data_IF_302576498083
#
_entry.id   IF_302576498083
#
_cell.length_a   1.000
_cell.length_b   1.000
_cell.length_c   1.000
_cell.angle_alpha   90.00
_cell.angle_beta   90.00
_cell.angle_gamma   90.00
#
_symmetry.space_group_name_H-M   'P 1'
#
loop_
_entity.id
_entity.type
_entity.pdbx_description
1 polymer ?
#
# COMPACT_ATOMS: atom_id res chain seq x y z
N UNK A 1 11.37 -0.95 2.79
CA UNK A 1 10.89 -2.53 2.92
C UNK A 1 10.42 -2.32 1.45
N UNK A 2 10.41 -3.04 0.50
CA UNK A 2 10.04 -3.16 -0.76
C UNK A 2 8.72 -2.89 -0.44
N UNK A 3 7.89 -2.37 -1.89
CA UNK A 3 6.26 -1.97 -1.80
C UNK A 3 5.24 -2.89 -1.86
N UNK A 4 5.87 -4.07 -2.86
CA UNK A 4 4.80 -5.36 -2.64
C UNK A 4 4.82 -6.43 -1.55
N UNK A 5 6.37 -5.78 -0.50
CA UNK A 5 6.62 -6.80 0.70
C UNK A 5 5.12 -5.93 1.07
N UNK A 6 5.20 -4.89 1.48
CA UNK A 6 4.58 -3.62 2.58
C UNK A 6 2.98 -3.56 2.33
N UNK A 7 2.47 -4.20 0.76
CA UNK A 7 1.09 -4.27 0.74
C UNK A 7 0.65 -5.37 0.90
N UNK A 8 1.35 -6.39 0.87
CA UNK A 8 1.39 -8.01 1.64
C UNK A 8 1.04 -8.02 3.22
N UNK A 9 1.64 -7.31 3.71
CA UNK A 9 2.27 -7.59 5.57
C UNK A 9 0.71 -6.70 6.10
N UNK A 10 0.56 -5.32 5.02
CA UNK A 10 -0.54 -4.39 5.60
C UNK A 10 -2.25 -5.18 4.86
N UNK A 11 -2.17 -6.65 4.21
CA UNK A 11 -3.24 -7.01 4.19
C UNK A 11 -3.85 -5.87 2.93
N UNK A 12 -3.58 -5.44 2.32
CA UNK A 12 -4.01 -4.58 1.23
C UNK A 12 -3.69 -4.98 0.12
N UNK A 13 -3.21 -6.44 -0.31
CA UNK A 13 -3.10 -7.06 -1.30
C UNK A 13 -2.85 -8.32 -0.69
N UNK A 14 -3.76 -9.46 -1.27
CA UNK A 14 -3.75 -10.96 -0.85
C UNK A 14 -2.30 -11.48 -0.90
N UNK A 15 -1.62 -11.01 -1.61
CA UNK A 15 -0.18 -12.14 -2.15
C UNK A 15 0.83 -10.97 -2.66
N UNK A 16 1.90 -10.94 -2.17
CA UNK A 16 3.15 -10.58 -2.90
C UNK A 16 2.88 -10.53 -4.13
N UNK A 17 2.75 -11.57 -5.20
CA UNK A 17 2.00 -10.88 -6.58
C UNK A 17 1.35 -10.17 -6.87
N UNK A 18 0.01 -10.44 -6.09
CA UNK A 18 -1.16 -8.88 -6.53
C UNK A 18 -0.50 -8.34 -6.40
N UNK A 19 0.23 -7.37 -5.05
CA UNK A 19 0.92 -6.65 -4.82
C UNK A 19 1.80 -5.96 -5.96
N UNK A 20 2.78 -6.82 -6.23
CA UNK A 20 3.29 -6.92 -7.57
C UNK A 20 2.55 -5.99 -8.57
N UNK A 21 1.49 -6.96 -9.13
CA UNK A 21 0.67 -6.80 -10.25
C UNK A 21 0.49 -5.46 -10.56
N UNK A 22 -0.31 -4.54 -9.27
CA UNK A 22 -0.92 -3.48 -8.72
C UNK A 22 0.09 -2.43 -9.14
N UNK A 23 0.81 -2.07 -8.41
CA UNK A 23 1.95 -1.34 -8.90
C UNK A 23 2.34 -1.30 -9.95
N UNK A 24 2.97 -2.07 -10.78
CA UNK A 24 3.57 -2.36 -12.23
C UNK A 24 1.69 -1.89 -13.24
N UNK A 25 0.90 -2.11 -12.62
CA UNK A 25 -0.39 -1.58 -13.52
C UNK A 25 -0.43 -0.11 -13.24
N UNK A 26 0.03 0.51 -12.24
CA UNK A 26 -0.55 1.92 -11.95
C UNK A 26 -1.51 1.94 -11.26
N UNK A 27 -1.89 0.84 -10.64
CA UNK A 27 -2.98 0.98 -9.87
C UNK A 27 -2.58 1.37 -8.58
N UNK A 28 -1.31 1.02 -8.08
CA UNK A 28 -0.93 1.62 -6.48
C UNK A 28 0.38 2.59 -7.04
N UNK A 29 0.60 4.13 -6.65
CA UNK A 29 1.87 4.99 -7.09
C UNK A 29 2.31 5.43 -5.35
N UNK A 30 3.30 6.39 -5.81
CA UNK A 30 3.91 6.72 -4.49
C UNK A 30 3.85 7.87 -4.65
N UNK A 31 3.18 9.05 -3.57
CA UNK A 31 3.40 10.67 -3.96
C UNK A 31 2.61 10.38 -5.32
N UNK A 32 1.78 9.97 -5.98
CA UNK A 32 0.74 10.35 -6.91
C UNK A 32 1.80 9.79 -8.46
N UNK A 33 2.68 9.20 -8.47
CA UNK A 33 3.93 8.66 -9.33
C UNK A 33 3.82 7.25 -9.77
N UNK A 34 3.79 6.49 -10.64
CA UNK A 34 4.24 5.43 -11.01
C UNK A 34 5.73 4.89 -10.39
N UNK A 35 5.59 3.79 -9.65
CA UNK A 35 6.83 3.25 -9.40
C UNK A 35 7.30 1.52 -9.70
N UNK A 36 8.35 1.06 -9.50
CA UNK A 36 8.83 -0.76 -9.61
C UNK A 36 8.02 -0.99 -8.22
N UNK A 37 7.94 -2.14 -8.68
CA UNK A 37 7.19 -3.20 -7.49
C UNK A 37 8.06 -3.22 -6.05
N UNK A 38 9.62 -3.06 -6.86
CA UNK A 38 11.03 -3.13 -5.30
C UNK A 38 11.09 -1.82 -5.09
N UNK A 39 10.26 -1.02 -4.77
CA UNK A 39 10.59 0.46 -4.66
C UNK A 39 10.53 0.49 -3.27
N UNK A 40 10.93 1.20 -2.61
CA UNK A 40 11.83 1.32 -0.79
C UNK A 40 10.81 2.22 -0.09
N UNK A 41 9.91 1.62 0.41
CA UNK A 41 9.07 2.72 1.18
C UNK A 41 9.32 2.72 2.56
N UNK A 42 8.81 4.07 2.67
CA UNK A 42 9.63 4.32 4.64
C UNK A 42 8.75 5.19 5.02
N UNK A 43 8.33 5.39 6.62
CA UNK A 43 7.38 5.85 7.36
C UNK A 43 7.16 7.53 6.40
N UNK A 44 6.43 7.73 6.39
CA UNK A 44 5.86 9.82 5.89
C UNK A 44 6.03 9.18 4.20
N UNK A 45 5.70 8.27 3.84
CA UNK A 45 5.66 7.76 1.91
C UNK A 45 3.95 7.94 2.28
N UNK A 46 3.71 8.64 1.15
CA UNK A 46 2.05 8.61 0.78
C UNK A 46 1.98 7.60 -0.37
N UNK A 47 1.05 6.74 -0.33
CA UNK A 47 0.59 5.45 -1.05
C UNK A 47 -1.07 6.12 -1.93
N UNK A 48 -1.08 6.19 -3.52
CA UNK A 48 -2.10 5.36 -3.70
C UNK A 48 -2.82 4.54 -3.98
N UNK A 49 -3.81 3.87 -3.85
CA UNK A 49 -4.37 3.03 -3.78
C UNK A 49 -5.75 2.57 -4.60
N UNK A 50 -5.36 2.03 -5.84
CA UNK A 50 -6.88 2.23 -6.72
C UNK A 50 -7.37 0.47 -6.54
N UNK A 51 -8.80 0.08 -6.44
CA UNK A 51 -9.47 -0.88 -6.03
C UNK A 51 -10.50 -0.61 -7.08
N UNK A 52 -10.64 -1.91 -7.55
CA UNK A 52 -11.93 -1.95 -8.41
C UNK A 52 -13.08 -0.74 -8.01
N UNK A 53 -13.71 -0.87 -6.70
CA UNK A 53 -15.00 -0.46 -6.36
C UNK A 53 -14.19 1.46 -5.46
N UNK A 54 -13.22 1.70 -4.75
CA UNK A 54 -12.55 2.23 -4.38
C UNK A 54 -11.15 2.43 -4.17
N UNK A 55 -10.83 3.72 -3.84
CA UNK A 55 -9.66 4.56 -4.07
C UNK A 55 -9.12 4.79 -2.78
N UNK A 56 -7.82 4.73 -2.50
CA UNK A 56 -7.79 5.28 -0.82
C UNK A 56 -6.00 5.85 -0.86
N UNK A 57 -5.78 6.46 -0.14
CA UNK A 57 -4.69 7.56 0.25
C UNK A 57 -4.36 7.41 1.56
N UNK A 58 -2.91 6.76 1.33
CA UNK A 58 -2.80 6.10 2.81
C UNK A 58 -1.35 6.92 3.31
N UNK A 59 -0.74 7.20 4.59
CA UNK A 59 0.30 7.40 4.73
C UNK A 59 0.81 6.59 5.61
N UNK A 60 2.06 6.21 5.57
CA UNK A 60 2.58 4.95 6.12
C UNK A 60 3.56 5.78 7.56
N UNK A 61 3.06 4.94 8.49
CA UNK A 61 3.57 5.87 9.82
C UNK A 61 4.51 4.77 10.33
N UNK A 62 4.10 3.58 10.59
CA UNK A 62 5.08 2.37 11.25
C UNK A 62 5.41 1.43 9.88
N UNK A 63 6.45 1.10 9.51
CA UNK A 63 6.50 0.15 8.84
C UNK A 63 6.61 -1.58 9.62
N UNK A 64 5.91 -2.72 9.47
CA UNK A 64 5.81 -3.83 9.58
C UNK A 64 6.74 -4.61 9.73
N UNK A 65 7.24 -5.60 10.57
CA UNK A 65 8.47 -6.14 10.49
C UNK A 65 7.81 -8.10 9.81
N UNK A 66 7.02 -8.53 9.82
CA UNK A 66 5.86 -9.07 9.81
C UNK A 66 4.13 -9.30 9.35
N UNK A 67 3.92 -10.42 8.54
CA UNK A 67 2.38 -9.99 8.59
C UNK A 67 1.58 -9.76 9.52
N UNK A 68 0.62 -8.68 9.44
CA UNK A 68 0.18 -8.07 10.26
C UNK A 68 -1.27 -8.66 10.53
N UNK A 69 -2.01 -8.80 11.14
CA UNK A 69 -3.21 -8.86 11.40
C UNK A 69 -4.25 -8.09 11.08
N UNK A 70 -4.81 -8.68 10.22
CA UNK A 70 -6.01 -7.31 9.55
C UNK A 70 -6.74 -6.19 10.06
N UNK A 71 -7.00 -6.42 11.82
CA UNK A 71 -7.64 -6.10 12.67
C UNK A 71 -6.54 -4.63 13.41
N UNK A 72 -5.15 -5.10 13.16
CA UNK A 72 -4.35 -4.25 13.58
C UNK A 72 -3.58 -3.76 12.49
N UNK A 73 -3.93 -3.47 11.28
CA UNK A 73 -3.03 -2.90 10.07
C UNK A 73 -3.10 -1.53 9.92
N UNK A 74 -4.09 -0.45 10.54
CA UNK A 74 -4.18 0.87 10.87
C UNK A 74 -3.72 1.40 11.96
N UNK A 75 -2.87 0.29 12.22
CA UNK A 75 -1.71 1.12 13.38
C UNK A 75 -0.88 1.38 12.60
N UNK A 76 -0.47 0.62 11.00
CA UNK A 76 0.76 1.07 10.64
C UNK A 76 0.74 2.55 9.67
N UNK A 77 -0.50 2.97 9.36
CA UNK A 77 -0.77 3.60 8.11
C UNK A 77 -2.20 4.81 8.49
N UNK A 78 -2.18 5.73 8.24
CA UNK A 78 -2.75 6.72 8.32
C UNK A 78 -4.07 6.80 7.27
N UNK A 79 -5.21 6.73 6.89
CA UNK A 79 -6.07 6.74 5.74
C UNK A 79 -6.20 8.40 5.34
N UNK A 80 -5.82 9.21 4.85
CA UNK A 80 -5.82 10.58 4.12
C UNK A 80 -6.96 11.19 3.55
N UNK A 81 -7.62 9.95 2.44
CA UNK A 81 -8.89 9.93 1.42
C UNK A 81 -9.10 8.72 1.25
N UNK A 82 -10.49 8.51 1.05
CA UNK A 82 -11.26 7.50 0.09
C UNK A 82 -12.07 8.24 -0.20
N UNK A 83 -12.19 7.12 -1.48
CA UNK A 83 -13.11 7.62 -2.59
C UNK A 83 -14.00 6.64 -3.28
N UNK A 84 -15.21 6.19 -3.09
CA UNK A 84 -15.72 5.56 -3.47
C UNK A 84 -15.40 5.84 -5.23
N UNK A 85 -15.73 4.40 -6.18
CA UNK A 85 -15.70 4.43 -7.46
C UNK A 85 -16.71 4.21 -8.28
#
# INVERSE_FOLDING_TARGET
MRIDLLLKYLCLAKTRSEAAKGVRSGGVRVEGKAVKSSKEIKTGDILHIRYPEREIVIEIVELPRKQVPRKKREQFYRIIRERNL
#
